data_IF_362496534592
#
_entry.id   IF_362496534592
#
_cell.length_a   1.000
_cell.length_b   1.000
_cell.length_c   1.000
_cell.angle_alpha   90.00
_cell.angle_beta   90.00
_cell.angle_gamma   90.00
#
_symmetry.space_group_name_H-M   'P 1'
#
loop_
_entity.id
_entity.type
_entity.pdbx_description
1 polymer ?
#
# COMPACT_ATOMS: atom_id res chain seq x y z
N UNK A 1 15.81 8.23 7.82
CA UNK A 1 16.19 8.04 6.29
C UNK A 1 15.03 7.80 5.00
N UNK A 2 14.17 7.77 5.07
CA UNK A 2 12.75 7.25 3.96
C UNK A 2 12.76 8.28 3.83
N UNK A 3 12.99 10.02 4.43
CA UNK A 3 12.02 11.07 4.27
C UNK A 3 12.94 11.86 3.48
N UNK A 4 14.42 11.58 4.13
CA UNK A 4 15.43 12.15 2.83
C UNK A 4 15.28 11.39 1.29
N UNK A 5 15.33 9.88 1.34
CA UNK A 5 15.36 9.11 0.19
C UNK A 5 13.88 10.12 -0.54
N UNK A 6 12.65 10.21 0.08
CA UNK A 6 11.40 10.75 -0.68
C UNK A 6 11.74 11.92 -1.28
N UNK A 7 12.22 13.00 -0.50
CA UNK A 7 12.21 14.11 -0.83
C UNK A 7 13.89 14.27 -1.99
N UNK A 8 14.68 13.65 -2.19
CA UNK A 8 15.60 13.19 -3.24
C UNK A 8 14.79 12.57 -4.49
N UNK A 9 13.87 11.76 -4.38
CA UNK A 9 12.90 11.17 -5.42
C UNK A 9 12.55 12.06 -5.92
N UNK A 10 11.76 13.01 -5.06
CA UNK A 10 11.00 14.18 -5.50
C UNK A 10 11.47 15.12 -6.17
N UNK A 11 12.71 15.71 -5.82
CA UNK A 11 13.69 16.29 -6.39
C UNK A 11 13.61 15.99 -7.68
N UNK A 12 14.31 14.70 -8.19
CA UNK A 12 14.58 13.90 -9.37
C UNK A 12 13.35 13.72 -10.46
N UNK A 13 12.11 13.91 -9.79
CA UNK A 13 11.20 13.74 -10.69
C UNK A 13 10.97 15.19 -11.17
N UNK A 14 10.99 16.41 -9.93
CA UNK A 14 11.01 17.80 -11.14
C UNK A 14 12.04 18.18 -11.67
N UNK A 15 12.94 17.67 -11.63
CA UNK A 15 13.84 17.58 -12.76
C UNK A 15 14.02 16.87 -13.95
N UNK A 16 13.14 15.84 -14.24
CA UNK A 16 13.21 15.11 -15.41
C UNK A 16 12.59 15.45 -16.18
N UNK A 17 12.59 15.65 -17.46
CA UNK A 17 12.12 16.12 -18.69
C UNK A 17 10.69 15.26 -18.68
N UNK A 18 9.56 16.07 -19.21
CA UNK A 18 8.60 15.07 -20.08
C UNK A 18 9.12 13.91 -21.21
N UNK A 19 8.54 13.16 -20.87
CA UNK A 19 8.70 12.07 -21.89
C UNK A 19 7.91 12.70 -23.15
N UNK A 20 8.74 12.28 -24.26
CA UNK A 20 8.57 12.75 -25.68
C UNK A 20 8.29 11.54 -26.70
N UNK A 21 8.16 10.14 -25.62
CA UNK A 21 8.23 8.99 -26.74
C UNK A 21 6.74 8.81 -25.83
N UNK A 22 5.56 7.71 -26.93
CA UNK A 22 4.40 7.41 -26.56
C UNK A 22 3.27 8.66 -26.80
N UNK A 23 2.27 8.53 -26.29
CA UNK A 23 1.18 10.05 -26.02
C UNK A 23 1.99 10.94 -25.80
N UNK A 24 0.98 11.72 -25.95
CA UNK A 24 1.20 13.34 -25.84
C UNK A 24 0.69 13.54 -24.32
N UNK A 25 1.62 14.06 -24.03
CA UNK A 25 1.42 14.54 -22.16
C UNK A 25 1.78 15.93 -21.76
N UNK A 26 1.62 16.59 -23.10
CA UNK A 26 1.88 18.44 -22.72
C UNK A 26 0.67 19.07 -22.35
N UNK A 27 -0.46 18.59 -21.97
CA UNK A 27 -1.38 19.04 -21.47
C UNK A 27 -1.76 17.92 -20.00
N UNK A 28 -0.45 17.03 -19.52
CA UNK A 28 -0.77 16.66 -18.13
C UNK A 28 -0.65 17.69 -16.91
N UNK A 29 -1.00 17.76 -16.01
CA UNK A 29 -1.02 19.08 -14.54
C UNK A 29 -1.14 17.81 -13.97
N UNK A 30 0.38 17.59 -13.31
CA UNK A 30 0.21 16.41 -12.13
C UNK A 30 -0.27 17.22 -10.88
N UNK A 31 -0.37 18.42 -10.84
CA UNK A 31 -1.30 19.02 -9.52
C UNK A 31 -2.62 19.01 -9.38
N UNK A 32 -3.18 18.44 -10.64
CA UNK A 32 -4.62 18.40 -10.90
C UNK A 32 -5.15 16.87 -10.43
N UNK A 33 -3.89 15.89 -9.81
CA UNK A 33 -4.12 14.33 -9.47
C UNK A 33 -3.93 14.60 -8.05
N UNK A 34 -5.15 13.48 -7.62
CA UNK A 34 -5.08 13.13 -6.26
C UNK A 34 -4.24 12.37 -5.97
N UNK A 35 -3.03 12.18 -5.27
CA UNK A 35 -2.22 10.75 -5.46
C UNK A 35 -2.59 10.31 -4.07
N UNK A 36 -3.26 10.61 -3.18
CA UNK A 36 -3.43 10.21 -2.12
C UNK A 36 -5.05 10.13 -1.44
N UNK A 37 -5.22 9.52 -1.44
CA UNK A 37 -7.04 8.90 -1.01
C UNK A 37 -7.10 8.27 0.34
N UNK A 38 -7.61 8.50 1.54
CA UNK A 38 -7.78 8.34 2.78
C UNK A 38 -9.01 7.70 2.48
N UNK A 39 -9.61 6.44 2.72
CA UNK A 39 -11.03 5.71 2.78
C UNK A 39 -11.50 6.15 4.45
N UNK A 40 -10.46 5.61 5.17
CA UNK A 40 -10.70 5.88 6.18
C UNK A 40 -9.86 5.76 7.13
N UNK A 41 -9.75 7.36 8.63
CA UNK A 41 -9.32 7.40 9.78
C UNK A 41 -7.89 6.29 10.60
N UNK A 42 -8.43 5.34 10.29
CA UNK A 42 -8.04 3.83 10.78
C UNK A 42 -8.06 2.88 9.90
N UNK A 43 -6.79 2.52 10.13
CA UNK A 43 -6.84 0.25 9.57
C UNK A 43 -8.21 -0.14 10.81
N UNK A 44 -8.43 -1.04 10.10
CA UNK A 44 -9.37 -2.21 10.81
C UNK A 44 -9.04 -3.07 11.16
N UNK A 45 -9.46 -3.53 11.85
CA UNK A 45 -8.31 -5.09 13.14
C UNK A 45 -9.41 -5.93 12.30
N UNK A 46 -10.56 -5.72 11.98
CA UNK A 46 -11.68 -7.32 11.61
C UNK A 46 -11.93 -6.78 10.26
N UNK A 47 -12.47 -8.06 9.56
CA UNK A 47 -13.26 -7.60 8.29
C UNK A 47 -15.06 -7.17 8.66
N UNK A 48 -15.50 -7.43 10.19
CA UNK A 48 -16.10 -7.07 10.34
C UNK A 48 -16.34 -5.47 10.12
N UNK A 49 -15.65 -4.85 10.93
CA UNK A 49 -15.42 -3.26 11.28
C UNK A 49 -15.20 -2.63 9.88
N UNK A 50 -14.39 -3.12 8.47
CA UNK A 50 -14.55 -3.19 7.13
C UNK A 50 -16.05 -2.16 7.06
N UNK A 51 -15.02 -1.00 6.65
CA UNK A 51 -16.88 0.23 6.08
C UNK A 51 -17.19 -0.85 4.66
N UNK A 52 -18.85 -0.86 4.60
CA UNK A 52 -19.51 -1.32 4.17
C UNK A 52 -19.07 -1.36 2.39
N UNK A 53 -19.14 0.01 1.99
CA UNK A 53 -19.01 0.28 0.56
C UNK A 53 -17.45 -0.48 -0.07
N UNK A 54 -16.65 -0.62 0.85
CA UNK A 54 -15.30 -2.06 0.90
C UNK A 54 -15.46 -2.88 0.43
N UNK A 55 -16.62 -3.47 1.33
CA UNK A 55 -16.84 -5.06 1.28
C UNK A 55 -17.51 -5.04 0.50
N UNK A 56 -18.93 -4.49 -0.48
CA UNK A 56 -19.54 -4.35 -1.35
C UNK A 56 -18.80 -4.51 -2.85
N UNK A 57 -17.80 -3.56 -2.75
CA UNK A 57 -16.50 -3.85 -3.59
C UNK A 57 -15.66 -4.94 -4.22
N UNK A 58 -15.05 -5.75 -2.70
CA UNK A 58 -14.63 -6.68 -2.92
C UNK A 58 -15.72 -8.24 -3.35
N UNK A 59 -17.11 -8.04 -2.76
CA UNK A 59 -17.70 -8.75 -3.39
C UNK A 59 -18.14 -9.01 -5.07
N UNK A 60 -18.28 -7.56 -5.51
CA UNK A 60 -18.41 -7.42 -6.83
C UNK A 60 -17.07 -7.69 -7.80
N UNK A 61 -15.82 -7.63 -7.06
CA UNK A 61 -14.74 -8.16 -7.77
C UNK A 61 -14.34 -9.73 -7.52
N UNK A 62 -15.78 -10.25 -7.28
CA UNK A 62 -15.86 -11.66 -7.03
C UNK A 62 -14.92 -12.71 -6.57
N UNK A 63 -14.66 -12.15 -5.21
CA UNK A 63 -13.52 -12.63 -4.21
C UNK A 63 -14.27 -13.50 -2.95
N UNK A 64 -13.90 -15.04 -3.37
CA UNK A 64 -15.33 -15.85 -2.92
C UNK A 64 -14.90 -15.91 -1.21
N UNK A 65 -16.26 -16.17 -0.96
CA UNK A 65 -16.43 -15.90 0.89
C UNK A 65 -15.34 -17.04 1.52
N UNK A 66 -14.60 -17.67 1.05
CA UNK A 66 -13.53 -18.94 1.65
C UNK A 66 -12.26 -17.91 1.55
N UNK A 67 -11.91 -17.27 0.62
CA UNK A 67 -11.23 -16.44 -0.21
C UNK A 67 -11.61 -15.38 0.92
N UNK A 68 -12.32 -14.50 1.38
CA UNK A 68 -12.60 -13.26 2.66
C UNK A 68 -12.09 -13.92 4.06
N UNK A 69 -12.77 -14.96 4.39
CA UNK A 69 -12.01 -15.88 5.48
C UNK A 69 -10.59 -15.85 5.38
N UNK A 70 -9.56 -16.05 4.58
CA UNK A 70 -8.21 -16.21 4.22
C UNK A 70 -7.88 -14.98 4.42
N UNK A 71 -8.17 -13.96 3.09
CA UNK A 71 -7.77 -12.97 3.02
C UNK A 71 -8.28 -12.38 4.28
N UNK A 72 -8.83 -12.49 5.29
CA UNK A 72 -8.78 -12.41 6.68
C UNK A 72 -7.08 -12.40 7.50
N UNK A 73 -6.13 -12.48 6.76
CA UNK A 73 -4.62 -12.61 6.93
C UNK A 73 -3.58 -11.77 5.45
N UNK A 74 -4.74 -11.45 4.51
CA UNK A 74 -3.92 -10.76 3.91
C UNK A 74 -4.21 -9.69 3.29
N UNK A 75 -3.32 -8.40 3.43
CA UNK A 75 -3.50 -6.52 3.37
C UNK A 75 -4.10 -6.24 2.21
N UNK A 76 -5.26 -6.44 2.25
CA UNK A 76 -6.33 -5.74 1.16
C UNK A 76 -5.97 -4.17 1.24
N UNK A 77 -5.29 -3.85 0.02
CA UNK A 77 -4.89 -2.16 -0.06
C UNK A 77 -5.64 -1.85 -1.10
N UNK A 78 -6.85 -0.51 -0.33
CA UNK A 78 -8.05 0.08 -1.09
C UNK A 78 -7.86 1.74 -0.92
N UNK A 79 -7.23 2.10 -2.20
CA UNK A 79 -7.01 3.40 -2.15
C UNK A 79 -4.96 3.16 -2.17
N UNK A 80 -5.17 4.38 -0.91
CA UNK A 80 -4.10 4.76 -0.43
C UNK A 80 -3.60 3.54 0.46
N UNK A 81 -4.36 2.87 1.23
CA UNK A 81 -4.17 2.99 2.47
C UNK A 81 -4.48 0.82 2.85
N UNK A 82 -3.71 0.70 3.77
CA UNK A 82 -4.05 -0.80 3.61
C UNK A 82 -5.17 -0.45 5.11
N UNK A 83 -6.61 -1.49 4.28
CA UNK A 83 -8.10 -1.12 4.90
C UNK A 83 -7.63 -2.07 6.19
N UNK A 84 -7.21 -3.15 5.65
CA UNK A 84 -7.34 -4.69 6.64
C UNK A 84 -5.98 -5.25 6.34
N UNK A 85 -5.21 -5.68 7.98
CA UNK A 85 -4.30 -6.50 8.43
C UNK A 85 -4.41 -7.26 9.40
N UNK A 86 -4.26 -8.51 10.03
CA UNK A 86 -4.59 -9.70 10.46
C UNK A 86 -3.18 -10.47 10.62
N UNK A 87 -2.15 -10.36 11.59
CA UNK A 87 -1.15 -11.34 11.70
C UNK A 87 -1.51 -12.63 12.40
N UNK A 88 -0.92 -13.84 11.53
CA UNK A 88 -1.29 -14.92 12.02
C UNK A 88 -0.93 -15.18 12.95
N UNK A 89 -0.69 -15.27 14.19
CA UNK A 89 0.04 -15.71 15.21
C UNK A 89 0.90 -16.90 14.78
N UNK A 90 0.36 -17.79 14.12
CA UNK A 90 0.83 -19.05 13.11
C UNK A 90 2.45 -19.17 12.70
N UNK A 91 2.31 -17.82 11.63
CA UNK A 91 3.43 -17.44 11.04
C UNK A 91 4.14 -16.88 11.91
N UNK A 92 3.98 -15.95 13.11
CA UNK A 92 5.09 -15.45 12.94
C UNK A 92 5.64 -16.72 15.01
N UNK A 93 4.98 -17.26 14.90
CA UNK A 93 5.21 -18.85 15.63
C UNK A 93 6.35 -19.67 14.78
N UNK A 94 6.53 -19.71 13.34
CA UNK A 94 7.18 -20.19 12.33
C UNK A 94 8.58 -19.17 12.54
N UNK A 95 8.72 -17.44 12.76
CA UNK A 95 9.42 -16.84 12.85
C UNK A 95 9.36 -16.35 11.48
N UNK A 96 8.39 -16.23 11.33
CA UNK A 96 7.69 -15.10 9.89
C UNK A 96 7.27 -13.82 9.69
N UNK A 97 7.93 -12.43 9.14
CA UNK A 97 7.63 -11.62 9.22
C UNK A 97 6.58 -10.96 8.04
N UNK A 98 5.36 -10.95 8.40
CA UNK A 98 4.37 -10.45 7.78
C UNK A 98 3.41 -10.07 7.98
N UNK A 99 3.95 -8.11 7.10
CA UNK A 99 3.56 -6.76 7.84
C UNK A 99 3.62 -6.18 6.51
N UNK A 100 2.18 -4.92 6.70
CA UNK A 100 2.42 -4.36 5.73
C UNK A 100 3.63 -2.89 5.86
N UNK A 101 3.56 -2.23 4.83
CA UNK A 101 4.70 -1.64 4.12
C UNK A 101 5.04 -0.78 5.66
N UNK A 102 4.37 -0.04 5.98
CA UNK A 102 4.66 1.15 7.51
C UNK A 102 5.15 0.27 8.80
N UNK A 103 4.12 -0.58 9.17
CA UNK A 103 4.43 -1.38 10.18
C UNK A 103 5.77 -1.90 9.67
N UNK A 104 6.17 -2.53 8.78
CA UNK A 104 7.71 -3.36 8.72
C UNK A 104 9.16 -1.87 8.77
N UNK A 105 8.65 -0.90 8.12
CA UNK A 105 9.71 0.21 7.93
C UNK A 105 10.05 0.56 9.41
N UNK A 106 8.95 0.78 10.42
CA UNK A 106 8.44 1.19 11.76
C UNK A 106 9.47 -0.04 12.91
N UNK A 107 9.10 -1.03 12.49
CA UNK A 107 8.88 -2.15 13.29
C UNK A 107 10.49 -3.17 12.98
N UNK A 108 11.04 -3.04 11.58
CA UNK A 108 11.68 -3.89 11.00
C UNK A 108 12.81 -2.97 10.28
N UNK A 109 13.13 -1.98 10.44
CA UNK A 109 13.75 -0.83 9.81
C UNK A 109 15.19 -1.75 9.46
N UNK A 110 15.96 -2.20 9.97
CA UNK A 110 16.75 -2.91 9.82
C UNK A 110 17.05 -3.83 8.58
N UNK A 111 16.55 -4.72 8.28
CA UNK A 111 15.88 -5.83 7.44
C UNK A 111 15.13 -4.84 6.23
N UNK A 112 14.07 -3.66 6.33
CA UNK A 112 13.75 -3.12 5.57
C UNK A 112 14.46 -2.63 4.72
N UNK A 113 15.46 -1.98 5.07
CA UNK A 113 16.29 -0.71 4.59
C UNK A 113 17.27 -1.62 3.87
N UNK A 114 17.76 -2.72 4.16
CA UNK A 114 18.77 -3.69 3.78
C UNK A 114 18.34 -3.72 2.27
N UNK A 115 16.89 -4.10 2.29
CA UNK A 115 16.39 -4.21 1.25
C UNK A 115 15.84 -3.25 -0.19
N UNK A 116 15.36 -2.44 0.30
CA UNK A 116 14.71 -1.39 -0.02
C UNK A 116 15.24 -0.49 -1.41
N UNK A 117 14.61 -0.29 -2.43
CA UNK A 117 14.86 0.18 -3.69
C UNK A 117 15.99 -0.71 -4.57
N UNK A 118 16.64 -2.00 -4.11
CA UNK A 118 17.49 -2.75 -4.82
C UNK A 118 16.89 -3.38 -5.84
N UNK A 119 15.64 -3.19 -5.71
CA UNK A 119 14.66 -4.74 -7.12
C UNK A 119 13.59 -3.51 -7.10
N UNK A 120 13.54 -3.09 -8.10
CA UNK A 120 12.08 -2.39 -9.19
C UNK A 120 11.35 -3.10 -10.01
#
# INVERSE_FOLDING_TARGET
>A
WMLDFRLKSLEHFYNMPMPQWGGDLNSLNFDEITYYVKPSERSERSWDEVPEEIKQTFDKLGIPEAEQKYLAGVSAQYESEVVYHNMKEDLEAQGIVFKDTDSALKENEDIFREHWAKVI
#
